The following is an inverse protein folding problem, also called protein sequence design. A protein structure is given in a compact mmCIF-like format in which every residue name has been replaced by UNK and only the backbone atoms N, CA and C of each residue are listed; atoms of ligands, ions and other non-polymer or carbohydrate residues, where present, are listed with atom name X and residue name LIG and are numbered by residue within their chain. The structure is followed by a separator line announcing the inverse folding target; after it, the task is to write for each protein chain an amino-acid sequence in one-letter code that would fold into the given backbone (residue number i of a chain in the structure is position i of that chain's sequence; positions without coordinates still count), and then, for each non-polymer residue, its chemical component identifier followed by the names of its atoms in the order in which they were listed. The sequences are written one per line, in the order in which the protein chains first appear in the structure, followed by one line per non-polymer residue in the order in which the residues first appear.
data_IF_707676251352
#
_entry.id   IF_707676251352
#
_cell.length_a   1.000
_cell.length_b   1.000
_cell.length_c   1.000
_cell.angle_alpha   90.00
_cell.angle_beta   90.00
_cell.angle_gamma   90.00
#
_symmetry.space_group_name_H-M   'P 1'
#
loop_
_entity.id
_entity.type
_entity.pdbx_description
1 polymer ?
#
# COMPACT_ATOMS: atom_id res chain seq x y z
N UNK A 1 -24.20 -29.29 -5.18
CA UNK A 1 -25.27 -29.08 -6.33
C UNK A 1 -26.27 -27.67 -5.62
N UNK A 2 -27.49 -27.79 -6.35
CA UNK A 2 -28.78 -26.83 -6.06
C UNK A 2 -28.35 -26.01 -5.07
N UNK A 3 -28.74 -26.64 -3.70
CA UNK A 3 -28.27 -26.42 -2.47
C UNK A 3 -27.40 -25.19 -2.32
N UNK A 4 -26.28 -25.39 -2.85
CA UNK A 4 -24.72 -24.51 -2.34
C UNK A 4 -25.18 -22.96 -3.12
N UNK A 5 -25.64 -22.94 -4.14
CA UNK A 5 -26.37 -21.80 -4.94
C UNK A 5 -27.21 -21.27 -4.37
N UNK A 6 -28.19 -22.17 -3.63
CA UNK A 6 -29.55 -21.55 -2.88
C UNK A 6 -28.99 -21.26 -1.34
N UNK A 7 -27.44 -21.49 -0.99
CA UNK A 7 -27.54 -21.09 0.11
C UNK A 7 -26.45 -20.09 0.32
N UNK A 8 -25.44 -19.43 -0.83
CA UNK A 8 -24.94 -18.65 -1.22
C UNK A 8 -26.11 -17.71 -1.30
N UNK A 9 -27.02 -17.84 -2.27
CA UNK A 9 -27.84 -16.53 -2.68
C UNK A 9 -28.65 -16.43 -0.94
N UNK A 10 -28.68 -17.16 -0.61
CA UNK A 10 -29.10 -16.98 1.19
C UNK A 10 -28.66 -16.17 2.13
N UNK A 11 -26.87 -16.72 2.16
CA UNK A 11 -26.13 -15.74 2.68
C UNK A 11 -25.63 -14.15 2.47
N UNK A 12 -25.82 -14.37 0.93
CA UNK A 12 -26.12 -12.86 0.37
C UNK A 12 -27.26 -12.27 0.22
N UNK A 13 -28.57 -12.29 0.76
CA UNK A 13 -29.89 -12.05 1.05
C UNK A 13 -29.87 -12.04 2.47
N UNK A 14 -29.23 -12.56 3.59
CA UNK A 14 -29.27 -12.25 5.06
C UNK A 14 -27.51 -10.94 4.91
N UNK A 15 -27.06 -10.96 3.83
CA UNK A 15 -26.05 -9.64 4.20
C UNK A 15 -26.91 -8.50 3.86
N UNK A 16 -27.44 -8.44 2.40
CA UNK A 16 -27.98 -7.54 2.20
C UNK A 16 -29.09 -6.65 2.86
N UNK A 17 -30.23 -7.69 3.83
CA UNK A 17 -30.79 -7.27 4.45
C UNK A 17 -30.62 -7.07 5.70
N UNK A 18 -29.34 -6.61 6.19
CA UNK A 18 -28.32 -6.32 7.29
C UNK A 18 -28.05 -4.98 6.69
N UNK A 19 -28.24 -4.51 6.00
CA UNK A 19 -28.22 -3.13 5.78
C UNK A 19 -29.09 -2.31 5.20
N UNK A 20 -29.76 -1.81 5.87
CA UNK A 20 -31.03 -0.50 5.43
C UNK A 20 -31.28 -0.22 4.53
N UNK A 21 -31.33 -0.16 2.88
CA UNK A 21 -32.18 0.52 2.48
C UNK A 21 -31.53 1.24 0.94
N UNK A 22 -29.77 1.21 0.42
CA UNK A 22 -29.15 1.43 -0.26
C UNK A 22 -29.36 1.02 -1.61
N UNK A 23 -29.83 1.55 -2.79
CA UNK A 23 -29.81 1.68 -3.91
C UNK A 23 -28.72 0.65 -4.65
N UNK A 24 -27.66 0.60 -4.17
CA UNK A 24 -26.10 -0.48 -4.28
C UNK A 24 -26.33 -1.60 -3.76
N UNK A 25 -26.95 -2.38 -2.70
CA UNK A 25 -27.24 -3.38 -2.57
C UNK A 25 -28.06 -4.11 -3.00
N UNK A 26 -29.16 -3.58 -3.86
CA UNK A 26 -29.91 -4.41 -5.18
C UNK A 26 -28.62 -4.31 -6.48
N UNK A 27 -27.72 -3.28 -6.64
CA UNK A 27 -27.17 -3.47 -7.70
C UNK A 27 -25.95 -5.05 -7.56
N UNK A 28 -25.30 -4.60 -6.35
CA UNK A 28 -24.52 -5.93 -6.00
C UNK A 28 -25.25 -7.04 -6.27
N UNK A 29 -26.19 -7.60 -5.81
CA UNK A 29 -27.21 -8.47 -5.86
C UNK A 29 -27.52 -8.42 -7.12
N UNK A 30 -27.89 -7.65 -8.12
CA UNK A 30 -28.04 -7.92 -9.90
C UNK A 30 -26.76 -8.56 -10.11
N UNK A 31 -25.97 -7.98 -10.04
CA UNK A 31 -24.53 -8.35 -10.93
C UNK A 31 -24.19 -9.56 -10.28
N UNK A 32 -24.13 -10.01 -9.12
CA UNK A 32 -24.14 -11.35 -8.60
C UNK A 32 -25.00 -12.33 -9.20
N UNK A 33 -26.09 -12.02 -9.62
CA UNK A 33 -27.21 -13.05 -9.87
C UNK A 33 -26.81 -13.54 -11.69
N UNK A 34 -26.48 -12.18 -11.87
CA UNK A 34 -25.84 -12.40 -13.86
C UNK A 34 -24.42 -13.41 -13.56
N UNK A 35 -23.46 -12.78 -12.56
CA UNK A 35 -22.23 -13.63 -13.00
C UNK A 35 -23.10 -15.21 -12.51
N UNK A 36 -23.46 -14.99 -11.61
CA UNK A 36 -23.72 -16.67 -11.46
C UNK A 36 -24.86 -17.56 -12.27
N UNK A 37 -25.05 -16.69 -13.29
CA UNK A 37 -26.18 -17.24 -14.78
C UNK A 37 -25.25 -17.81 -15.51
N UNK A 38 -23.79 -17.20 -16.22
CA UNK A 38 -22.62 -16.76 -17.16
C UNK A 38 -22.09 -18.28 -16.76
N UNK A 39 -22.51 -19.06 -15.70
CA UNK A 39 -21.38 -20.32 -15.33
C UNK A 39 -22.11 -21.80 -15.34
N UNK A 40 -22.02 -22.29 -16.31
CA UNK A 40 -23.00 -23.60 -16.09
C UNK A 40 -22.53 -24.68 -15.01
N UNK A 41 -21.68 -24.26 -14.08
CA UNK A 41 -21.50 -25.04 -12.59
C UNK A 41 -22.38 -24.83 -11.87
N UNK A 42 -23.34 -25.20 -11.34
CA UNK A 42 -23.97 -24.81 -9.87
C UNK A 42 -23.44 -25.36 -8.39
N UNK A 43 -22.05 -25.60 -9.02
CA UNK A 43 -21.14 -25.92 -7.91
C UNK A 43 -19.95 -24.73 -7.77
N UNK A 44 -19.95 -24.06 -6.79
CA UNK A 44 -18.94 -23.05 -6.11
C UNK A 44 -18.29 -22.96 -5.00
N UNK A 45 -17.52 -22.53 -4.39
CA UNK A 45 -16.47 -22.39 -3.36
C UNK A 45 -16.92 -20.75 -2.77
N UNK A 46 -16.88 -20.69 -1.44
CA UNK A 46 -16.87 -19.28 -0.98
C UNK A 46 -16.17 -19.69 0.48
N UNK A 47 -15.29 -18.66 0.25
CA UNK A 47 -13.90 -18.80 1.50
C UNK A 47 -14.24 -17.56 2.76
N UNK A 48 -15.09 -16.79 2.82
CA UNK A 48 -15.86 -15.88 3.17
C UNK A 48 -15.87 -14.39 2.22
N UNK A 49 -14.99 -14.18 1.39
CA UNK A 49 -14.79 -12.97 0.77
C UNK A 49 -14.61 -12.56 -1.04
N UNK A 50 -14.71 -13.91 -1.20
CA UNK A 50 -15.22 -14.04 -2.70
C UNK A 50 -15.69 -15.43 -3.26
N UNK A 51 -16.19 -15.70 -3.76
CA UNK A 51 -17.06 -16.82 -4.67
C UNK A 51 -15.87 -17.23 -5.77
N UNK A 52 -15.83 -18.20 -5.88
CA UNK A 52 -15.00 -19.33 -6.88
C UNK A 52 -15.77 -20.33 -7.40
N UNK A 53 -15.12 -20.82 -8.92
CA UNK A 53 -15.13 -22.59 -8.88
C UNK A 53 -14.61 -23.34 -8.05
N UNK A 54 -15.29 -24.69 -8.17
CA UNK A 54 -14.88 -25.72 -6.84
C UNK A 54 -13.00 -26.10 -7.01
N UNK A 55 -12.69 -25.66 -8.08
CA UNK A 55 -11.44 -25.64 -8.50
C UNK A 55 -10.42 -25.03 -7.93
N UNK A 56 -11.22 -23.84 -7.55
CA UNK A 56 -10.32 -21.96 -7.62
C UNK A 56 -9.58 -21.59 -8.83
N UNK A 57 -9.84 -22.47 -9.59
CA UNK A 57 -9.04 -21.51 -11.13
C UNK A 57 -9.73 -20.35 -11.90
N UNK A 58 -11.15 -20.35 -11.19
CA UNK A 58 -11.58 -18.57 -11.38
C UNK A 58 -12.15 -18.10 -10.34
N UNK A 59 -11.93 -16.43 -10.23
CA UNK A 59 -12.91 -16.32 -9.21
C UNK A 59 -13.83 -15.52 -10.12
N UNK A 60 -15.22 -15.33 -9.33
CA UNK A 60 -16.09 -15.66 -10.07
C UNK A 60 -16.58 -13.95 -9.52
N UNK A 61 -16.87 -14.19 -8.51
CA UNK A 61 -17.24 -12.46 -7.72
C UNK A 61 -16.97 -11.98 -5.99
N UNK A 62 -16.44 -11.08 -6.35
CA UNK A 62 -15.98 -10.56 -4.65
C UNK A 62 -16.71 -9.87 -3.71
N UNK A 63 -17.18 -10.92 -2.81
CA UNK A 63 -18.19 -10.64 -2.00
C UNK A 63 -17.87 -9.60 -1.02
N UNK A 64 -16.26 -9.35 -0.74
CA UNK A 64 -15.76 -8.48 0.24
C UNK A 64 -16.10 -7.02 -0.42
N UNK A 65 -15.91 -5.82 0.35
CA UNK A 65 -15.88 -4.27 0.33
C UNK A 65 -15.24 -3.44 0.67
N UNK A 66 -14.04 -4.38 1.08
CA UNK A 66 -12.55 -4.03 1.58
C UNK A 66 -11.48 -3.09 0.58
N UNK A 67 -10.68 -2.14 0.64
CA UNK A 67 -10.12 -1.25 0.42
C UNK A 67 -8.81 -1.75 -0.40
N UNK A 68 -8.85 -3.51 -0.26
CA UNK A 68 -7.53 -4.09 -0.76
C UNK A 68 -8.39 -5.35 -1.51
N UNK A 69 -7.72 -6.49 -2.44
CA UNK A 69 -8.12 -7.53 -2.58
C UNK A 69 -6.70 -8.30 -3.25
N UNK A 70 -6.47 -9.12 -2.71
CA UNK A 70 -5.19 -10.47 -3.05
C UNK A 70 -6.15 -11.45 -3.87
N UNK A 71 -5.98 -11.45 -4.99
CA UNK A 71 -6.04 -13.07 -6.41
C UNK A 71 -5.28 -13.71 -5.37
N UNK A 72 -6.15 -15.22 -5.29
CA UNK A 72 -4.59 -15.74 -4.79
C UNK A 72 -3.99 -16.78 -5.86
N UNK A 73 -3.09 -17.34 -5.91
CA UNK A 73 -2.14 -17.82 -6.70
C UNK A 73 -2.94 -19.01 -6.79
N UNK A 74 -2.60 -19.71 -8.22
CA UNK A 74 -3.91 -20.77 -8.68
C UNK A 74 -5.08 -20.34 -9.21
N UNK A 75 -5.75 -19.32 -9.12
CA UNK A 75 -6.42 -18.73 -9.86
C UNK A 75 -5.99 -17.98 -11.18
N UNK A 76 -6.80 -19.00 -12.34
CA UNK A 76 -6.42 -18.91 -13.72
C UNK A 76 -7.06 -17.49 -14.42
N UNK A 77 -7.97 -17.25 -14.24
CA UNK A 77 -9.65 -16.43 -14.73
C UNK A 77 -10.01 -15.41 -13.88
N UNK A 78 -9.73 -14.32 -13.52
CA UNK A 78 -10.95 -13.10 -13.00
C UNK A 78 -12.04 -13.01 -13.97
N UNK A 79 -13.05 -13.72 -13.74
CA UNK A 79 -14.72 -13.93 -14.37
C UNK A 79 -14.89 -12.61 -14.67
N UNK A 80 -16.04 -13.04 -15.76
CA UNK A 80 -17.09 -11.62 -16.01
C UNK A 80 -17.69 -10.80 -14.83
N UNK A 81 -17.36 -9.41 -14.17
CA UNK A 81 -18.00 -8.46 -13.44
C UNK A 81 -17.75 -8.98 -12.10
N UNK A 82 -16.16 -9.65 -12.17
CA UNK A 82 -15.94 -10.07 -10.94
C UNK A 82 -15.76 -9.21 -9.13
N UNK A 83 -14.93 -7.62 -9.96
CA UNK A 83 -15.25 -6.96 -9.09
C UNK A 83 -16.29 -5.61 -9.64
N UNK A 84 -17.29 -5.97 -10.50
CA UNK A 84 -18.12 -4.84 -11.15
C UNK A 84 -18.61 -3.94 -9.60
N UNK A 85 -18.65 -2.49 -9.67
CA UNK A 85 -18.76 -1.40 -8.78
C UNK A 85 -18.63 -1.62 -7.36
N UNK A 86 -17.27 -2.54 -7.56
CA UNK A 86 -16.54 -2.07 -5.97
C UNK A 86 -15.78 -1.24 -5.44
N UNK A 87 -16.72 0.44 -5.52
CA UNK A 87 -16.41 1.70 -5.57
C UNK A 87 -15.75 1.99 -3.70
N UNK A 88 -15.14 1.11 -3.19
CA UNK A 88 -14.19 1.17 -2.10
C UNK A 88 -12.59 0.62 -2.25
N UNK A 89 -12.86 -0.27 -3.30
CA UNK A 89 -11.68 -1.07 -3.72
C UNK A 89 -10.08 -0.06 -4.30
N UNK A 90 -9.05 -0.09 -3.34
CA UNK A 90 -7.72 0.99 -3.95
C UNK A 90 -7.02 0.18 -5.00
N UNK A 91 -6.61 -1.34 -4.02
CA UNK A 91 -5.27 -1.98 -4.86
C UNK A 91 -6.32 -3.22 -5.07
N UNK A 92 -5.76 -3.88 -5.99
CA UNK A 92 -6.13 -5.64 -6.52
C UNK A 92 -4.70 -6.05 -6.59
N UNK A 93 -4.01 -6.91 -6.06
CA UNK A 93 -2.43 -7.60 -6.39
C UNK A 93 -3.58 -8.91 -6.72
N UNK A 94 -2.60 -8.94 -8.13
CA UNK A 94 -3.27 -9.67 -9.21
C UNK A 94 -1.80 -11.18 -9.52
N UNK A 95 -2.75 -12.31 -8.84
CA UNK A 95 -1.68 -13.65 -8.73
C UNK A 95 -0.95 -13.52 -10.51
N UNK A 96 0.38 -14.54 -10.39
CA UNK A 96 1.25 -14.72 -11.74
C UNK A 96 0.24 -15.68 -12.07
N UNK A 97 -0.31 -16.59 -11.89
CA UNK A 97 -1.44 -17.76 -11.80
C UNK A 97 -2.49 -17.06 -12.83
N UNK A 98 -3.15 -15.94 -13.12
CA UNK A 98 -3.74 -14.99 -14.13
C UNK A 98 -3.47 -14.91 -15.43
N UNK A 99 -4.06 -15.76 -16.32
CA UNK A 99 -4.26 -15.78 -17.51
C UNK A 99 -5.39 -14.87 -18.20
N UNK A 100 -6.48 -14.66 -17.53
CA UNK A 100 -7.62 -13.91 -18.25
C UNK A 100 -8.17 -13.15 -17.56
N UNK A 101 -8.45 -11.91 -18.02
CA UNK A 101 -9.63 -11.03 -17.33
C UNK A 101 -10.30 -10.55 -18.43
N UNK A 102 -12.06 -10.71 -17.45
CA UNK A 102 -12.87 -11.16 -18.42
C UNK A 102 -13.42 -9.90 -18.38
N UNK A 103 -14.99 -9.65 -19.43
CA UNK A 103 -15.91 -8.73 -19.71
C UNK A 103 -16.02 -7.85 -18.10
N UNK A 104 -15.77 -7.05 -18.45
CA UNK A 104 -17.11 -5.57 -17.16
C UNK A 104 -16.12 -6.01 -15.95
N UNK A 105 -14.63 -7.12 -15.76
CA UNK A 105 -14.41 -7.32 -14.59
C UNK A 105 -14.16 -6.22 -13.55
N UNK A 106 -13.49 -5.38 -13.47
CA UNK A 106 -13.32 -4.18 -12.21
C UNK A 106 -13.93 -2.77 -13.25
N UNK A 107 -15.02 -3.17 -13.98
CA UNK A 107 -15.90 -1.95 -13.96
C UNK A 107 -16.27 -0.74 -13.06
N UNK A 108 -16.50 0.26 -13.04
CA UNK A 108 -16.96 0.96 -11.87
C UNK A 108 -16.56 0.98 -10.30
N UNK A 109 -15.21 0.93 -10.43
CA UNK A 109 -14.38 1.10 -9.42
C UNK A 109 -13.45 2.63 -9.37
N UNK A 110 -14.54 3.18 -8.60
CA UNK A 110 -14.12 4.60 -8.54
C UNK A 110 -12.72 4.87 -7.54
N UNK A 111 -12.32 3.78 -6.74
CA UNK A 111 -11.28 4.32 -5.79
C UNK A 111 -10.08 3.62 -6.38
N UNK A 112 -9.82 2.89 -7.32
CA UNK A 112 -8.70 1.82 -7.73
C UNK A 112 -8.11 2.71 -8.71
N UNK A 113 -6.63 3.34 -8.38
CA UNK A 113 -5.85 4.30 -8.77
C UNK A 113 -4.59 3.66 -9.18
N UNK A 114 -4.27 2.50 -9.38
CA UNK A 114 -3.00 2.03 -10.00
C UNK A 114 -3.18 0.49 -9.93
N UNK A 115 -3.24 -0.31 -11.08
CA UNK A 115 -2.91 -1.70 -11.66
C UNK A 115 -2.18 -2.14 -11.92
N UNK A 116 -1.55 -3.54 -11.54
CA UNK A 116 -0.40 -4.07 -12.07
C UNK A 116 -0.91 -5.32 -13.07
N UNK A 117 -0.80 -5.99 -14.02
CA UNK A 117 -0.82 -6.95 -14.98
C UNK A 117 0.18 -8.04 -14.85
N UNK A 118 -0.06 -8.73 -14.50
CA UNK A 118 1.38 -9.44 -14.27
C UNK A 118 1.68 -9.96 -15.96
N UNK A 119 3.14 -10.19 -16.24
CA UNK A 119 2.99 -10.85 -17.66
C UNK A 119 2.42 -12.17 -17.96
N UNK A 120 1.90 -12.75 -17.35
CA UNK A 120 1.34 -14.46 -17.15
C UNK A 120 -0.20 -13.99 -18.13
N UNK A 121 -0.87 -12.43 -18.33
CA UNK A 121 -1.89 -12.37 -19.00
C UNK A 121 -2.40 -12.52 -19.74
N UNK A 122 -2.94 -13.41 -20.61
CA UNK A 122 -3.12 -13.57 -22.53
C UNK A 122 -4.33 -12.29 -22.92
N UNK A 123 -5.04 -12.43 -22.38
CA UNK A 123 -6.21 -11.68 -22.55
C UNK A 123 -7.14 -11.02 -21.89
N UNK A 124 -7.26 -9.55 -22.06
CA UNK A 124 -7.80 -8.59 -21.26
C UNK A 124 -9.38 -8.37 -22.06
N UNK A 125 -10.62 -8.57 -21.85
CA UNK A 125 -11.72 -8.41 -22.86
C UNK A 125 -12.26 -6.30 -22.43
N UNK A 126 -12.95 -6.84 -22.88
CA UNK A 126 -14.13 -5.44 -22.85
C UNK A 126 -14.80 -4.60 -21.79
N UNK A 127 -14.24 -3.29 -21.29
CA UNK A 127 -15.04 -2.91 -20.35
C UNK A 127 -14.01 -3.07 -19.21
N UNK A 128 -13.32 -4.00 -19.16
CA UNK A 128 -12.59 -4.76 -17.70
C UNK A 128 -12.09 -3.77 -16.74
N UNK A 129 -11.74 -2.81 -17.43
CA UNK A 129 -11.13 -1.34 -16.15
C UNK A 129 -11.99 0.04 -16.80
N UNK A 130 -13.18 -0.13 -17.34
CA UNK A 130 -13.98 0.76 -17.44
C UNK A 130 -14.79 1.26 -16.60
N UNK A 131 -14.86 3.18 -16.71
CA UNK A 131 -15.70 3.83 -15.57
C UNK A 131 -15.10 3.45 -14.12
N UNK A 132 -13.84 3.60 -14.15
CA UNK A 132 -12.91 3.52 -12.95
C UNK A 132 -12.25 5.36 -12.68
N UNK A 133 -13.25 5.96 -12.39
CA UNK A 133 -12.71 7.53 -12.09
C UNK A 133 -11.27 7.88 -12.24
N UNK A 134 -10.61 7.56 -10.95
CA UNK A 134 -9.49 7.51 -10.32
C UNK A 134 -8.02 6.72 -10.90
N UNK A 135 -8.26 5.54 -11.90
CA UNK A 135 -7.33 5.05 -12.44
C UNK A 135 -6.66 5.72 -13.03
N UNK A 136 -5.56 6.38 -12.83
CA UNK A 136 -4.43 7.07 -13.58
C UNK A 136 -3.36 6.54 -13.95
N UNK A 137 -3.17 4.68 -13.75
CA UNK A 137 -1.87 4.23 -13.93
C UNK A 137 -2.12 2.82 -13.99
N UNK A 138 -1.62 2.03 -15.45
CA UNK A 138 -1.94 0.84 -15.16
C UNK A 138 -0.35 0.00 -15.67
N UNK A 139 0.36 -1.11 -15.18
CA UNK A 139 1.56 -1.25 -15.29
C UNK A 139 1.28 -2.87 -16.02
N UNK A 140 1.70 -3.11 -17.31
CA UNK A 140 1.85 -4.12 -18.14
C UNK A 140 2.53 -4.58 -17.80
N UNK A 141 3.43 -6.08 -16.97
CA UNK A 141 4.44 -6.78 -17.32
C UNK A 141 5.17 -7.21 -18.28
N UNK A 142 4.09 -7.96 -19.50
CA UNK A 142 4.01 -8.17 -20.54
C UNK A 142 2.96 -8.03 -21.52
N UNK A 143 2.72 -8.53 -22.67
CA UNK A 143 1.98 -8.19 -23.74
C UNK A 143 0.89 -9.22 -23.86
N UNK A 144 -0.30 -8.77 -23.82
CA UNK A 144 -1.45 -9.26 -23.90
C UNK A 144 -1.76 -9.77 -25.16
N UNK A 145 -2.24 -11.41 -25.58
CA UNK A 145 -2.58 -11.81 -27.09
C UNK A 145 -3.81 -11.03 -27.56
N UNK A 146 -4.46 -10.62 -27.03
CA UNK A 146 -5.87 -10.45 -26.71
C UNK A 146 -6.10 -8.99 -26.01
N UNK A 147 -6.30 -7.49 -26.15
CA UNK A 147 -6.48 -6.70 -25.58
C UNK A 147 -7.54 -5.53 -25.97
N UNK A 148 -8.46 -5.40 -25.70
CA UNK A 148 -9.79 -4.94 -26.60
C UNK A 148 -9.78 -3.18 -26.21
N UNK A 149 -10.17 -2.52 -27.13
CA UNK A 149 -10.34 -1.41 -27.45
C UNK A 149 -10.95 -0.41 -26.19
N UNK A 150 -12.11 -1.29 -25.68
CA UNK A 150 -12.88 -0.72 -24.86
C UNK A 150 -12.40 -1.35 -23.33
N UNK A 151 -10.93 -1.47 -22.86
CA UNK A 151 -10.59 -1.68 -22.04
C UNK A 151 -10.83 -0.39 -20.88
N UNK A 152 -10.80 0.37 -21.73
CA UNK A 152 -10.30 1.84 -20.28
C UNK A 152 -11.53 3.01 -20.81
N UNK A 153 -12.63 2.54 -21.24
CA UNK A 153 -13.51 3.55 -21.75
C UNK A 153 -13.68 4.33 -20.51
N UNK A 154 -14.16 5.70 -20.93
CA UNK A 154 -14.63 6.58 -19.52
C UNK A 154 -13.94 6.57 -18.25
N UNK A 155 -12.33 5.94 -18.38
CA UNK A 155 -11.14 5.96 -17.42
C UNK A 155 -10.16 8.01 -17.52
N UNK A 156 -11.16 8.75 -17.58
CA UNK A 156 -10.85 10.45 -17.54
C UNK A 156 -9.36 10.84 -16.74
N UNK A 157 -9.06 9.92 -15.63
CA UNK A 157 -7.94 10.41 -15.25
C UNK A 157 -6.72 9.19 -15.40
N UNK A 158 -6.67 8.31 -16.72
CA UNK A 158 -5.57 7.26 -17.49
C UNK A 158 -4.65 8.05 -18.13
N UNK A 159 -3.45 8.30 -17.15
CA UNK A 159 -2.28 8.63 -17.86
C UNK A 159 -1.39 8.25 -18.14
N UNK A 160 -0.76 7.15 -16.71
CA UNK A 160 -0.09 6.37 -17.28
C UNK A 160 -0.24 4.84 -17.73
N UNK A 161 -0.20 4.21 -19.11
CA UNK A 161 0.06 2.96 -19.53
C UNK A 161 0.87 2.72 -19.67
N UNK A 162 2.06 2.01 -19.07
CA UNK A 162 3.27 1.31 -19.05
C UNK A 162 2.88 -0.02 -19.18
N UNK A 163 4.26 -0.23 -20.25
CA UNK A 163 4.11 -1.82 -20.99
C UNK A 163 5.66 -1.92 -20.73
N UNK A 164 6.21 -3.29 -21.42
CA UNK A 164 7.47 -3.72 -22.03
C UNK A 164 8.05 -3.25 -22.87
N UNK A 165 9.72 -2.46 -22.90
CA UNK A 165 10.13 -2.40 -23.95
C UNK A 165 10.35 -2.68 -25.12
N UNK A 166 9.68 -2.32 -26.46
CA UNK A 166 9.05 -2.41 -28.01
C UNK A 166 7.81 -3.30 -27.51
N UNK A 167 7.16 -2.88 -26.73
CA UNK A 167 5.30 -2.93 -26.66
C UNK A 167 4.33 -1.98 -27.12
N UNK A 168 4.65 -1.24 -27.68
CA UNK A 168 3.68 -0.04 -26.89
C UNK A 168 3.42 0.19 -28.56
N UNK A 169 3.74 -0.30 -29.41
CA UNK A 169 3.12 -0.19 -31.00
C UNK A 169 2.02 -0.81 -30.89
N UNK A 170 1.98 -2.62 -30.17
CA UNK A 170 1.21 -3.15 -29.97
C UNK A 170 -0.24 -3.08 -29.13
N UNK A 171 0.09 -2.01 -28.37
CA UNK A 171 -0.83 -1.13 -27.25
C UNK A 171 -1.53 -0.13 -27.75
N UNK A 172 -0.65 0.76 -28.70
CA UNK A 172 -2.00 1.32 -29.77
C UNK A 172 -3.00 0.72 -30.53
N UNK A 173 -2.29 -0.30 -31.32
CA UNK A 173 -3.01 -1.02 -32.29
C UNK A 173 -4.40 -1.69 -31.69
N UNK A 174 -3.87 -2.24 -30.55
CA UNK A 174 -5.06 -2.45 -29.97
C UNK A 174 -6.25 -1.84 -28.85
N UNK A 175 -5.80 -0.54 -28.74
CA UNK A 175 -6.58 0.82 -28.09
C UNK A 175 -6.97 1.49 -28.83
N UNK A 176 -7.09 0.87 -30.49
CA UNK A 176 -7.65 1.45 -31.37
C UNK A 176 -7.21 3.59 -31.02
N UNK A 177 -6.38 3.83 -30.67
CA UNK A 177 -5.49 4.61 -30.60
C UNK A 177 -4.70 5.78 -31.35
N UNK A 178 -5.71 6.87 -32.10
CA UNK A 178 -5.38 7.55 -33.02
C UNK A 178 -3.73 8.14 -32.30
N UNK A 179 -2.70 8.12 -33.54
CA UNK A 179 -1.29 8.62 -33.85
C UNK A 179 -1.00 9.94 -32.80
N UNK A 180 -0.87 10.76 -32.29
CA UNK A 180 -0.53 12.11 -32.01
C UNK A 180 -1.30 12.02 -30.60
N UNK A 181 -3.01 11.52 -30.53
CA UNK A 181 -3.25 12.32 -28.93
C UNK A 181 -2.80 11.76 -27.60
N UNK A 182 -2.59 10.09 -28.19
CA UNK A 182 -2.55 9.41 -27.05
C UNK A 182 -1.36 8.27 -26.56
N UNK A 183 -0.26 9.18 -27.65
CA UNK A 183 1.41 8.84 -27.59
C UNK A 183 2.12 8.94 -25.84
N UNK A 184 1.23 9.96 -25.38
CA UNK A 184 1.71 10.15 -24.00
C UNK A 184 1.40 8.84 -23.06
N UNK A 185 -0.10 8.43 -23.59
CA UNK A 185 -0.09 7.42 -22.39
C UNK A 185 0.55 6.04 -22.17
N UNK A 186 1.31 5.76 -23.48
CA UNK A 186 1.78 4.62 -23.67
C UNK A 186 3.13 4.54 -23.70
N UNK A 187 3.50 4.50 -21.97
CA UNK A 187 4.88 4.64 -21.53
C UNK A 187 5.79 3.32 -21.53
N UNK A 188 7.24 3.38 -22.13
CA UNK A 188 7.79 2.29 -21.80
C UNK A 188 8.43 1.93 -20.71
N UNK A 189 8.88 1.29 -20.59
CA UNK A 189 9.93 0.81 -19.39
C UNK A 189 10.77 0.51 -19.70
N UNK A 190 11.71 1.59 -19.46
CA UNK A 190 13.40 1.62 -19.86
C UNK A 190 14.26 0.06 -19.64
N UNK A 191 14.24 -0.56 -20.76
CA UNK A 191 14.93 -1.63 -20.82
C UNK A 191 16.00 -2.32 -20.38
N UNK A 192 16.08 -2.97 -18.92
CA UNK A 192 16.96 -3.90 -18.32
C UNK A 192 17.78 -4.93 -19.31
N UNK A 193 18.50 -4.28 -19.87
CA UNK A 193 19.36 -5.49 -21.12
C UNK A 193 19.81 -6.95 -19.86
N UNK A 194 19.84 -7.93 -20.74
CA UNK A 194 19.97 -8.97 -20.16
C UNK A 194 21.65 -9.08 -18.86
N UNK A 195 21.39 -9.04 -17.64
CA UNK A 195 22.67 -9.15 -16.78
C UNK A 195 22.19 -10.23 -16.17
N UNK A 196 22.81 -11.73 -16.88
CA UNK A 196 23.19 -12.87 -16.17
C UNK A 196 24.39 -13.83 -16.98
N UNK A 197 25.04 -13.06 -17.20
CA UNK A 197 26.61 -13.65 -17.41
C UNK A 197 27.92 -12.54 -16.62
N UNK A 198 28.61 -12.52 -15.50
CA UNK A 198 29.79 -12.42 -15.12
C UNK A 198 29.85 -12.37 -14.18
N UNK A 199 30.04 -13.80 -13.41
CA UNK A 199 30.54 -14.74 -11.91
C UNK A 199 31.88 -14.63 -12.39
N UNK A 200 32.48 -13.18 -11.71
CA UNK A 200 33.56 -13.42 -10.89
C UNK A 200 34.26 -12.46 -9.71
N UNK A 201 34.29 -12.79 -8.72
CA UNK A 201 34.71 -11.85 -8.11
C UNK A 201 34.22 -11.02 -6.85
N UNK A 202 33.22 -11.70 -6.03
CA UNK A 202 33.30 -11.76 -5.21
C UNK A 202 32.00 -12.12 -4.17
N UNK A 203 32.36 -13.49 -3.71
CA UNK A 203 31.35 -13.98 -2.64
C UNK A 203 31.97 -14.75 -1.02
N UNK A 204 32.89 -14.25 -1.04
CA UNK A 204 33.09 -14.06 0.84
C UNK A 204 32.88 -12.57 1.31
N UNK A 205 32.99 -12.39 2.76
CA UNK A 205 31.99 -13.35 3.64
C UNK A 205 31.15 -12.13 4.64
N UNK A 206 29.99 -13.08 4.92
CA UNK A 206 28.99 -12.53 5.93
C UNK A 206 29.61 -13.11 7.30
N UNK A 207 28.98 -12.20 8.08
CA UNK A 207 28.85 -12.32 9.66
C UNK A 207 30.63 -12.47 10.35
N UNK A 208 30.44 -11.37 11.33
CA UNK A 208 31.55 -10.88 12.38
C UNK A 208 30.86 -10.29 13.17
N UNK A 209 29.85 -10.26 14.32
CA UNK A 209 29.74 -10.12 15.57
C UNK A 209 30.26 -10.46 16.30
N UNK A 210 30.95 -10.26 17.60
CA UNK A 210 31.38 -10.68 18.80
C UNK A 210 31.66 -12.25 18.88
N UNK A 211 33.19 -11.65 19.47
CA UNK A 211 34.04 -12.51 20.71
C UNK A 211 34.45 -13.80 20.42
N UNK A 212 36.03 -14.24 20.23
CA UNK A 212 36.58 -14.65 21.09
C UNK A 212 38.11 -14.86 20.12
N UNK A 213 39.56 -14.47 21.38
CA UNK A 213 39.57 -14.62 22.08
C UNK A 213 41.27 -14.15 22.67
N UNK A 214 42.40 -13.32 23.61
CA UNK A 214 43.22 -13.44 23.37
C UNK A 214 44.39 -14.40 23.11
N UNK A 215 45.25 -13.92 22.60
CA UNK A 215 46.57 -14.52 22.54
C UNK A 215 47.78 -13.38 22.56
N UNK A 216 48.39 -12.84 23.52
CA UNK A 216 49.80 -12.25 23.81
C UNK A 216 50.16 -11.42 23.23
N UNK A 217 50.72 -9.52 23.42
CA UNK A 217 51.49 -9.51 24.36
C UNK A 217 52.83 -10.14 24.70
N UNK A 218 54.24 -9.01 24.55
CA UNK A 218 55.35 -8.86 24.76
C UNK A 218 55.89 -8.59 23.19
N UNK A 219 57.18 -8.40 23.27
CA UNK A 219 57.84 -6.90 23.76
C UNK A 219 58.84 -5.88 23.00
N UNK A 220 58.72 -4.59 22.92
CA UNK A 220 60.00 -3.97 23.41
C UNK A 220 60.25 -2.41 23.60
N UNK A 221 61.22 -2.02 24.16
CA UNK A 221 61.16 -0.65 24.89
C UNK A 221 60.94 0.36 24.17
N UNK A 222 60.70 1.65 24.34
CA UNK A 222 60.91 2.72 25.58
C UNK A 222 62.31 3.06 25.96
N UNK A 223 62.77 4.46 25.41
CA UNK A 223 62.91 5.36 25.88
C UNK A 223 63.29 6.41 24.35
N UNK A 224 63.81 7.49 24.48
CA UNK A 224 63.76 8.65 25.36
C UNK A 224 62.71 10.08 24.64
N UNK A 225 63.06 11.12 25.37
CA UNK A 225 63.79 12.05 26.15
C UNK A 225 62.87 13.51 26.21
N UNK A 226 62.33 14.11 27.20
CA UNK A 226 62.65 14.71 28.58
C UNK A 226 63.54 15.79 28.19
N UNK A 227 62.87 16.88 27.95
CA UNK A 227 63.62 18.55 28.08
C UNK A 227 62.09 18.95 28.50
N UNK A 228 61.83 19.87 29.70
CA UNK A 228 62.18 20.97 30.12
C UNK A 228 61.38 22.07 30.21
N UNK A 229 61.67 23.33 30.45
CA UNK A 229 61.65 23.89 31.97
C UNK A 229 60.72 23.53 32.89
N UNK A 230 60.86 24.54 34.04
CA UNK A 230 59.87 24.11 35.49
C UNK A 230 59.61 25.77 35.52
N UNK A 231 58.89 25.95 36.53
CA UNK A 231 58.12 26.72 37.55
C UNK A 231 58.65 27.99 37.71
N UNK A 232 57.77 29.15 37.19
CA UNK A 232 57.92 29.99 38.51
C UNK A 232 55.99 30.45 38.54
N UNK A 233 55.76 30.16 39.81
CA UNK A 233 56.02 31.05 41.35
C UNK A 233 55.43 31.99 41.65
N UNK A 234 54.14 32.13 42.24
CA UNK A 234 53.68 33.36 43.63
C UNK A 234 53.86 35.05 43.04
N UNK A 235 52.91 35.17 43.51
CA UNK A 235 52.06 36.80 43.59
C UNK A 235 53.34 38.20 43.15
N UNK A 236 52.23 38.72 42.54
CA UNK A 236 51.78 40.11 42.62
C UNK A 236 50.31 40.26 42.59
N UNK A 237 49.22 41.23 42.73
CA UNK A 237 49.85 42.65 43.26
C UNK A 237 49.73 43.24 41.89
N UNK A 238 48.96 44.67 42.27
CA UNK A 238 48.09 45.47 42.85
C UNK A 238 46.63 46.14 42.10
N UNK A 239 46.10 46.78 43.10
CA UNK A 239 45.36 48.10 42.26
C UNK A 239 44.48 48.46 40.98
N UNK A 240 42.97 48.71 41.57
CA UNK A 240 42.44 50.07 41.46
C UNK A 240 42.12 49.69 39.82
N UNK A 241 41.05 50.48 39.16
CA UNK A 241 39.95 51.33 39.75
C UNK A 241 38.52 50.66 39.38
N UNK A 242 37.24 51.09 40.45
CA UNK A 242 36.75 52.20 41.39
C UNK A 242 36.12 53.34 40.95
N UNK A 243 34.88 53.27 39.91
CA UNK A 243 33.95 53.84 39.99
C UNK A 243 32.89 53.04 39.22
N UNK A 244 31.26 53.48 39.72
CA UNK A 244 30.49 54.62 40.35
C UNK A 244 29.79 53.75 41.35
N UNK A 245 29.81 53.95 42.29
CA UNK A 245 28.22 54.49 43.59
C UNK A 245 27.31 53.75 44.10
N UNK A 246 26.94 53.87 44.92
CA UNK A 246 25.43 54.04 45.66
C UNK A 246 24.67 55.51 45.34
N UNK A 247 23.05 55.18 45.46
CA UNK A 247 22.63 56.07 46.41
C UNK A 247 21.54 55.03 46.40
N UNK A 248 21.46 54.89 47.91
CA UNK A 248 20.33 55.53 48.44
C UNK A 248 18.65 55.42 48.33
N UNK A 249 18.12 54.85 49.79
CA UNK A 249 16.61 55.30 49.80
C UNK A 249 15.58 54.86 48.89
N UNK A 250 14.48 54.24 49.61
CA UNK A 250 14.51 54.45 50.92
C UNK A 250 12.92 53.75 51.20
N UNK A 251 12.61 53.68 52.66
CA UNK A 251 11.07 53.10 52.85
C UNK A 251 10.04 52.14 52.22
N UNK A 252 9.09 51.94 52.92
CA UNK A 252 8.57 51.48 54.31
C UNK A 252 7.53 50.52 54.67
N UNK A 253 7.02 49.65 55.85
CA UNK A 253 6.46 49.08 56.01
C UNK A 253 5.40 47.88 55.00
N UNK A 254 3.88 47.61 55.04
CA UNK A 254 3.50 46.54 55.92
C UNK A 254 3.25 45.32 55.69
N UNK A 255 2.90 44.66 57.18
CA UNK A 255 1.84 43.87 57.37
C UNK A 255 1.54 42.77 56.37
N UNK A 256 1.02 41.74 56.12
CA UNK A 256 0.35 40.46 57.14
C UNK A 256 0.55 39.29 56.69
N UNK A 257 0.26 38.46 58.03
CA UNK A 257 -0.07 36.86 57.41
C UNK A 257 -1.48 36.31 57.76
N UNK A 258 -2.21 35.61 57.79
CA UNK A 258 -1.82 34.29 56.67
C UNK A 258 -3.19 33.44 56.90
N UNK A 259 -3.13 32.10 56.70
CA UNK A 259 -4.76 31.10 56.58
C UNK A 259 -6.06 31.07 55.60
N UNK A 260 -7.06 30.37 55.79
CA UNK A 260 -7.02 28.93 56.10
C UNK A 260 -7.50 28.04 54.87
N UNK A 261 -7.02 26.23 54.45
CA UNK A 261 -7.78 25.63 55.32
C UNK A 261 -9.17 24.92 54.89
N UNK A 262 -9.45 23.72 55.38
CA UNK A 262 -9.97 22.75 54.62
C UNK A 262 -10.28 22.23 52.54
N UNK A 263 -10.27 21.16 52.24
CA UNK A 263 -10.57 19.72 52.79
C UNK A 263 -11.71 19.38 53.24
N UNK A 264 -12.44 17.91 52.22
CA UNK A 264 -12.91 17.00 52.55
C UNK A 264 -14.82 17.60 52.99
N UNK A 265 -15.72 16.69 52.66
CA UNK A 265 -16.25 15.76 51.96
C UNK A 265 -17.67 15.60 52.66
N UNK A 266 -18.47 14.29 52.57
CA UNK A 266 -18.22 13.49 51.02
C UNK A 266 -20.55 12.72 50.99
N UNK A 267 -20.01 12.12 49.54
CA UNK A 267 -21.00 11.21 49.35
C UNK A 267 -22.72 11.24 49.50
N UNK A 268 -23.43 11.19 48.23
CA UNK A 268 -24.52 10.49 47.96
C UNK A 268 -25.77 10.44 48.38
N UNK A 269 -26.81 10.01 47.60
CA UNK A 269 -28.31 10.32 47.92
C UNK A 269 -29.39 11.65 47.56
N UNK A 270 -30.61 11.29 47.65
CA UNK A 270 -31.16 10.37 46.85
C UNK A 270 -32.88 11.44 45.57
N UNK A 271 -33.28 10.18 45.14
CA UNK A 271 -34.54 10.56 45.12
C UNK A 271 -35.75 11.76 45.92
N UNK A 272 -36.14 12.30 45.50
CA UNK A 272 -37.80 12.54 45.14
C UNK A 272 -37.89 13.15 43.92
#
# INVERSE_FOLDING_TARGET
MKENKKAILEILKKKSSKKEGKKDDKFESLVLNLALQKIDSDDFDYDGEAVYSTDKKRLIYCMSNETSFTVPEGVTVIGEMAFRGKKQLKNVIIANSVKEIEHDAFYDCDELDNVYIPAGVKEVRGYAFAECDKLKKITFAGVPAKLSRHTFDDCDLLHDIIVPAGASKAFRKALHFIDGDTDFLVIEVAGKKDEKKTQTDKKESVKAEESKKESKKSEDKKESKKTEEKKESKKSEDKKESKKTEEKKSEEKKELKPADKNKKEEKKKAKA
#
